data_IF_381654479840
#
_entry.id   IF_381654479840
#
_cell.length_a   1.000
_cell.length_b   1.000
_cell.length_c   1.000
_cell.angle_alpha   90.00
_cell.angle_beta   90.00
_cell.angle_gamma   90.00
#
_symmetry.space_group_name_H-M   'P 1'
#
loop_
_entity.id
_entity.type
_entity.pdbx_description
1 polymer ?
#
# COMPACT_ATOMS: atom_id res chain seq x y z
N UNK A 1 0.76 32.79 64.38
CA UNK A 1 0.52 33.88 64.26
C UNK A 1 -0.34 34.01 62.79
N UNK A 2 -1.66 33.93 62.56
CA UNK A 2 -2.19 33.66 61.86
C UNK A 2 -3.02 35.20 61.46
N UNK A 3 -2.43 35.52 59.87
CA UNK A 3 -2.77 36.90 59.42
C UNK A 3 -4.10 36.62 58.13
N UNK A 4 -5.47 36.60 58.47
CA UNK A 4 -6.70 36.90 57.69
C UNK A 4 -6.46 38.13 56.59
N UNK A 5 -6.72 38.20 55.31
CA UNK A 5 -7.08 39.31 54.65
C UNK A 5 -8.15 38.93 54.24
N UNK A 6 -9.02 39.80 54.38
CA UNK A 6 -10.07 40.30 53.54
C UNK A 6 -10.49 40.71 52.83
N UNK A 7 -10.99 39.97 51.12
CA UNK A 7 -10.81 40.92 50.33
C UNK A 7 -12.66 41.16 50.06
N UNK A 8 -12.83 42.71 49.76
CA UNK A 8 -14.19 43.21 49.50
C UNK A 8 -14.87 43.34 48.44
N UNK A 9 -15.75 42.52 47.97
CA UNK A 9 -16.56 42.67 47.31
C UNK A 9 -17.51 44.01 46.62
N UNK A 10 -16.99 44.73 45.09
CA UNK A 10 -17.69 46.28 44.98
C UNK A 10 -18.32 45.43 43.81
N UNK A 11 -19.63 45.32 43.94
CA UNK A 11 -21.13 45.43 43.16
C UNK A 11 -21.31 46.54 42.52
N UNK A 12 -20.93 47.17 41.04
CA UNK A 12 -21.08 48.23 40.54
C UNK A 12 -22.69 47.82 39.75
N UNK A 13 -23.67 47.82 39.70
CA UNK A 13 -25.04 47.74 38.87
C UNK A 13 -24.77 49.25 38.16
N UNK A 14 -25.15 48.58 36.49
CA UNK A 14 -24.79 49.61 35.42
C UNK A 14 -26.42 49.00 35.02
N UNK A 15 -27.38 49.83 35.31
CA UNK A 15 -28.37 49.73 34.21
C UNK A 15 -28.77 50.50 32.92
N UNK A 16 -28.49 50.16 31.30
CA UNK A 16 -28.76 50.81 30.69
C UNK A 16 -30.07 50.05 30.16
N UNK A 17 -31.44 50.81 29.67
CA UNK A 17 -32.21 50.48 28.61
C UNK A 17 -32.49 50.81 27.64
N UNK A 18 -33.26 49.43 26.99
CA UNK A 18 -33.43 49.44 25.64
C UNK A 18 -33.47 50.48 24.42
N UNK A 19 -32.86 49.55 23.36
CA UNK A 19 -33.30 49.85 21.82
C UNK A 19 -33.82 48.61 21.19
N UNK A 20 -34.71 48.33 20.67
CA UNK A 20 -35.01 46.89 19.71
C UNK A 20 -34.30 47.18 18.69
N UNK A 21 -33.56 46.02 18.40
CA UNK A 21 -33.18 46.04 16.82
C UNK A 21 -33.74 44.74 16.55
N UNK A 22 -34.25 44.20 15.12
CA UNK A 22 -34.71 43.24 14.22
C UNK A 22 -33.78 42.10 14.50
N UNK A 23 -34.21 40.93 15.18
CA UNK A 23 -33.55 39.54 14.38
C UNK A 23 -33.21 39.54 13.02
N UNK A 24 -32.21 39.72 12.70
CA UNK A 24 -31.12 38.94 11.03
C UNK A 24 -31.12 37.57 11.69
N UNK A 25 -32.06 36.71 11.01
CA UNK A 25 -30.65 35.11 11.72
C UNK A 25 -30.06 35.04 10.40
N UNK A 26 -28.58 35.37 10.90
CA UNK A 26 -27.25 34.38 10.72
C UNK A 26 -27.36 33.29 10.47
N UNK A 27 -28.13 32.45 9.57
CA UNK A 27 -27.50 31.22 9.58
C UNK A 27 -26.20 30.95 9.46
N UNK A 28 -25.44 30.44 10.52
CA UNK A 28 -24.28 29.88 10.71
C UNK A 28 -24.39 28.93 9.68
N UNK A 29 -23.67 29.04 8.62
CA UNK A 29 -22.84 27.92 8.38
C UNK A 29 -21.62 27.35 8.87
N UNK A 30 -22.13 26.23 9.51
CA UNK A 30 -21.20 24.64 10.16
C UNK A 30 -20.24 24.59 8.67
N UNK A 31 -19.62 25.61 8.55
CA UNK A 31 -17.86 24.83 7.94
C UNK A 31 -17.83 23.85 8.67
N UNK A 32 -17.65 22.36 7.64
CA UNK A 32 -17.34 21.55 8.18
C UNK A 32 -15.69 21.62 7.79
N UNK A 33 -14.91 21.60 8.96
CA UNK A 33 -13.70 21.69 9.18
C UNK A 33 -13.48 20.45 8.23
N UNK A 34 -12.71 20.70 7.01
CA UNK A 34 -12.36 19.71 6.62
C UNK A 34 -11.51 18.82 7.26
N UNK A 35 -11.52 16.94 7.32
CA UNK A 35 -11.33 16.42 7.97
C UNK A 35 -9.36 16.31 7.51
N UNK A 36 -8.77 17.40 8.18
CA UNK A 36 -6.99 17.48 7.89
C UNK A 36 -6.32 16.65 8.52
N UNK A 37 -6.95 15.61 9.44
CA UNK A 37 -6.39 14.98 10.77
C UNK A 37 -6.87 13.51 10.05
N UNK A 38 -5.41 12.58 10.31
CA UNK A 38 -5.87 11.07 10.24
C UNK A 38 -5.15 10.52 11.48
N UNK A 39 -5.46 9.26 11.81
CA UNK A 39 -4.85 8.70 12.85
C UNK A 39 -3.86 7.26 12.89
N UNK A 40 -2.57 7.48 13.00
CA UNK A 40 -1.84 6.02 12.81
C UNK A 40 -2.49 4.99 13.77
N UNK A 41 -2.02 3.82 13.24
CA UNK A 41 -1.50 3.55 12.89
C UNK A 41 -3.02 3.27 11.20
N UNK A 42 -3.14 3.70 10.13
CA UNK A 42 -3.75 3.63 9.08
C UNK A 42 -4.78 2.39 9.09
N UNK A 43 -3.89 1.25 9.33
CA UNK A 43 -4.32 -0.49 9.18
C UNK A 43 -3.40 -1.03 10.37
N UNK A 44 -4.30 -2.18 11.16
CA UNK A 44 -3.40 -2.57 12.19
C UNK A 44 -2.59 -3.48 12.29
N UNK A 45 -2.46 -4.47 10.70
CA UNK A 45 -1.68 -5.37 10.31
C UNK A 45 -0.96 -4.43 8.93
N UNK A 46 0.45 -5.27 8.48
CA UNK A 46 0.45 -5.22 7.00
C UNK A 46 2.08 -5.04 7.00
N UNK A 47 2.94 -6.15 6.39
CA UNK A 47 4.44 -5.70 6.06
C UNK A 47 4.27 -6.09 4.88
N UNK A 48 5.06 -5.03 4.31
CA UNK A 48 5.32 -4.45 2.71
C UNK A 48 4.20 -4.18 2.31
N UNK A 49 3.89 -2.89 2.85
CA UNK A 49 2.49 -2.54 1.80
C UNK A 49 2.45 -1.99 1.01
N UNK A 50 2.04 -1.72 -0.71
CA UNK A 50 1.55 -1.61 -1.29
C UNK A 50 0.69 -0.56 -2.05
N UNK A 51 0.44 0.46 -2.17
CA UNK A 51 -1.10 1.18 -2.43
C UNK A 51 -0.78 1.80 -4.02
N UNK A 52 -1.82 1.39 -4.96
CA UNK A 52 -2.06 2.20 -6.41
C UNK A 52 -3.14 3.18 -6.21
N UNK A 53 -2.95 4.51 -6.73
CA UNK A 53 -4.21 5.19 -6.90
C UNK A 53 -4.16 4.96 -8.52
N UNK A 54 -5.87 4.57 -8.68
CA UNK A 54 -6.44 4.57 -10.08
C UNK A 54 -8.02 4.88 -10.43
N UNK A 55 -8.28 6.16 -10.98
CA UNK A 55 -9.52 6.19 -11.36
C UNK A 55 -10.39 6.72 -10.00
N UNK A 56 -9.52 7.52 -9.59
CA UNK A 56 -10.45 8.08 -8.03
C UNK A 56 -10.50 6.54 -6.86
N UNK A 57 -10.04 5.52 -7.24
CA UNK A 57 -9.89 4.93 -6.00
C UNK A 57 -8.23 4.41 -5.37
N UNK A 58 -7.74 3.88 -4.16
CA UNK A 58 -6.77 3.59 -3.79
C UNK A 58 -7.04 1.97 -3.75
N UNK A 59 -5.96 1.28 -4.44
CA UNK A 59 -6.15 -0.27 -3.92
C UNK A 59 -4.88 -0.45 -3.43
N UNK A 60 -5.04 -1.36 -2.49
CA UNK A 60 -4.13 -1.48 -1.12
C UNK A 60 -3.99 -2.79 -1.29
N UNK A 61 -2.67 -3.33 -1.10
CA UNK A 61 -2.34 -4.72 -0.44
C UNK A 61 -1.11 -5.01 0.36
N UNK A 62 -0.95 -6.02 1.06
CA UNK A 62 0.14 -6.39 1.99
C UNK A 62 0.24 -8.12 1.98
N UNK A 63 1.87 -7.94 2.69
CA UNK A 63 2.11 -9.24 2.52
C UNK A 63 1.06 -10.32 3.90
N UNK A 64 0.43 -11.65 3.40
CA UNK A 64 -0.36 -12.43 4.18
C UNK A 64 -0.11 -13.67 4.71
N UNK A 65 1.24 -14.07 4.21
CA UNK A 65 2.06 -15.46 4.29
C UNK A 65 0.99 -16.49 3.36
N UNK A 66 -0.31 -16.57 3.00
CA UNK A 66 -0.96 -17.93 2.11
C UNK A 66 -1.74 -17.09 1.32
N UNK A 67 -1.71 -16.07 0.90
CA UNK A 67 -2.89 -15.55 -0.08
C UNK A 67 -2.79 -14.02 -0.37
N UNK A 68 -2.96 -13.60 -1.64
CA UNK A 68 -3.22 -12.45 -1.66
C UNK A 68 -4.98 -11.69 -1.68
N UNK A 69 -4.59 -10.49 -0.43
CA UNK A 69 -5.67 -9.61 -0.51
C UNK A 69 -5.44 -8.29 -0.64
N UNK A 70 -6.29 -7.58 -1.56
CA UNK A 70 -6.26 -6.30 -1.86
C UNK A 70 -8.03 -5.50 -1.30
N UNK A 71 -7.67 -4.26 -0.99
CA UNK A 71 -8.18 -3.43 -0.49
C UNK A 71 -8.34 -2.49 -1.38
N UNK A 72 -9.26 -1.99 -1.62
CA UNK A 72 -10.14 -0.88 -2.19
C UNK A 72 -10.86 0.20 -1.25
N UNK A 73 -10.09 1.56 -1.08
CA UNK A 73 -11.16 2.85 -0.81
C UNK A 73 -10.83 3.76 -1.80
N UNK A 74 -11.65 5.05 -1.93
CA UNK A 74 -11.69 6.27 -2.18
C UNK A 74 -10.64 7.35 -1.11
N UNK A 75 -10.53 6.86 0.08
CA UNK A 75 -9.78 7.57 1.03
C UNK A 75 -8.92 6.84 1.94
N UNK A 76 -7.76 6.76 1.35
CA UNK A 76 -6.16 5.87 2.01
C UNK A 76 -6.09 5.74 3.35
N UNK A 77 -6.72 7.01 4.06
CA UNK A 77 -6.42 7.57 5.53
C UNK A 77 -7.92 6.66 6.07
N UNK A 78 -9.30 6.26 5.54
CA UNK A 78 -9.89 5.42 6.06
C UNK A 78 -9.89 3.68 5.75
N UNK A 79 -9.35 3.55 6.14
CA UNK A 79 -8.57 2.00 5.86
C UNK A 79 -9.65 0.82 6.69
N UNK A 80 -10.37 1.55 7.67
CA UNK A 80 -11.18 0.50 8.16
C UNK A 80 -12.35 -0.13 7.68
N UNK A 81 -13.07 1.06 6.54
CA UNK A 81 -14.00 1.17 5.58
C UNK A 81 -13.55 0.57 4.56
N UNK A 82 -12.53 -0.01 3.79
CA UNK A 82 -11.97 -0.32 2.88
C UNK A 82 -13.11 -1.71 2.82
N UNK A 83 -13.16 -1.87 1.09
CA UNK A 83 -13.84 -3.56 0.64
C UNK A 83 -12.47 -3.82 0.42
N UNK A 84 -12.77 -5.20 0.76
CA UNK A 84 -11.65 -6.50 0.53
C UNK A 84 -11.97 -7.60 0.55
N UNK A 85 -11.16 -8.17 -0.19
CA UNK A 85 -11.22 -9.08 -1.14
C UNK A 85 -10.18 -10.27 -1.21
N UNK A 86 -10.33 -11.14 -0.44
CA UNK A 86 -9.11 -12.34 -1.25
C UNK A 86 -8.90 -12.64 -2.66
N UNK A 87 -7.77 -11.81 -3.52
CA UNK A 87 -7.68 -12.17 -4.93
C UNK A 87 -6.72 -13.24 -5.65
N UNK A 88 -6.25 -13.65 -4.80
CA UNK A 88 -5.37 -15.01 -5.15
C UNK A 88 -5.08 -15.68 -4.40
N UNK A 89 -5.33 -17.22 -4.20
CA UNK A 89 -4.98 -18.00 -3.27
C UNK A 89 -4.09 -19.39 -3.93
N UNK A 90 -2.40 -19.18 -3.92
CA UNK A 90 -1.62 -20.30 -4.23
C UNK A 90 -2.48 -22.08 -4.36
N UNK A 91 -2.22 -22.78 -5.34
CA UNK A 91 -2.94 -24.33 -5.50
C UNK A 91 -1.58 -24.83 -5.97
N UNK A 92 -0.43 -24.35 -6.05
CA UNK A 92 0.57 -24.99 -6.60
C UNK A 92 1.69 -24.59 -5.60
N UNK A 93 2.14 -26.31 -4.59
CA UNK A 93 2.99 -26.11 -3.60
C UNK A 93 4.49 -25.80 -3.61
N UNK A 94 4.56 -25.44 -5.07
CA UNK A 94 6.09 -24.98 -4.83
C UNK A 94 5.74 -23.11 -4.93
N UNK A 95 5.00 -22.44 -4.51
CA UNK A 95 4.61 -21.04 -4.43
C UNK A 95 3.54 -21.03 -3.45
N UNK A 96 3.40 -21.41 -2.19
CA UNK A 96 1.81 -21.75 -1.45
C UNK A 96 2.93 -21.37 -0.55
N UNK A 97 4.35 -20.80 -0.04
CA UNK A 97 4.18 -20.24 1.55
C UNK A 97 4.67 -19.12 1.18
N UNK A 98 5.11 -18.19 2.65
CA UNK A 98 5.61 -16.86 2.60
C UNK A 98 5.62 -16.12 1.29
N UNK A 99 3.84 -15.66 0.99
CA UNK A 99 3.80 -14.74 -0.13
C UNK A 99 4.00 -13.33 0.52
N UNK A 100 5.01 -12.61 -0.06
CA UNK A 100 5.88 -11.83 0.84
C UNK A 100 5.61 -10.69 -0.34
N UNK A 101 5.57 -9.65 0.01
CA UNK A 101 5.46 -8.29 -0.44
C UNK A 101 5.04 -8.04 -2.00
N UNK A 102 3.59 -8.24 -2.10
CA UNK A 102 2.36 -7.75 -2.94
C UNK A 102 2.79 -6.74 -3.60
N UNK A 103 2.76 -6.16 -4.40
CA UNK A 103 2.80 -4.75 -5.30
C UNK A 103 1.74 -5.17 -6.23
N UNK A 104 0.91 -3.95 -6.23
CA UNK A 104 -0.20 -3.72 -7.51
C UNK A 104 0.28 -2.56 -8.45
N UNK A 105 0.20 -3.21 -9.86
CA UNK A 105 0.23 -2.25 -11.00
C UNK A 105 -0.79 -2.34 -11.96
N UNK A 106 -0.77 -0.98 -12.92
CA UNK A 106 -1.77 -0.92 -13.63
C UNK A 106 -0.91 -0.88 -15.18
N UNK A 107 -0.85 -1.70 -16.15
CA UNK A 107 0.19 -2.04 -17.27
C UNK A 107 -0.72 -2.02 -18.81
N UNK A 108 -0.79 -0.97 -19.53
CA UNK A 108 -1.54 -1.50 -20.51
C UNK A 108 -3.11 -1.86 -20.68
N UNK A 109 -3.71 -0.96 -19.72
CA UNK A 109 -5.15 -1.40 -19.30
C UNK A 109 -5.03 -2.96 -18.55
N UNK A 110 -4.10 -3.22 -17.99
CA UNK A 110 -4.73 -4.85 -17.35
C UNK A 110 -3.89 -4.64 -15.70
N UNK A 111 -4.06 -5.34 -14.63
CA UNK A 111 -3.59 -5.25 -13.50
C UNK A 111 -2.76 -6.04 -13.09
N UNK A 112 -1.64 -6.05 -12.64
CA UNK A 112 -1.09 -7.08 -12.50
C UNK A 112 -0.38 -6.79 -11.05
N UNK A 113 0.09 -8.13 -10.11
CA UNK A 113 0.77 -8.24 -8.84
C UNK A 113 1.76 -8.93 -8.90
N UNK A 114 3.05 -8.27 -8.87
CA UNK A 114 4.01 -8.96 -8.41
C UNK A 114 4.31 -9.35 -6.57
N UNK A 115 4.74 -10.66 -6.48
CA UNK A 115 4.69 -10.94 -5.31
C UNK A 115 5.82 -12.02 -5.65
N UNK A 116 6.70 -11.85 -3.71
CA UNK A 116 7.40 -13.43 -3.65
C UNK A 116 6.59 -14.38 -3.05
N UNK A 117 7.22 -15.73 -3.62
CA UNK A 117 7.13 -16.89 -2.40
C UNK A 117 7.71 -18.29 -2.74
N UNK A 118 7.48 -19.16 -1.90
CA UNK A 118 8.56 -20.70 -1.94
C UNK A 118 7.56 -21.76 -1.61
N UNK A 119 8.04 -22.71 -1.54
CA UNK A 119 8.00 -23.88 -1.16
C UNK A 119 8.34 -24.30 0.23
N UNK A 120 7.71 -23.26 1.09
CA UNK A 120 8.22 -23.47 2.65
C UNK A 120 9.87 -23.24 3.64
N UNK A 121 10.48 -23.32 1.98
CA UNK A 121 11.96 -23.10 2.20
C UNK A 121 12.53 -21.89 1.49
N UNK A 122 12.44 -21.03 2.28
CA UNK A 122 13.08 -19.35 1.98
C UNK A 122 14.13 -19.58 1.00
N UNK A 123 15.37 -20.28 0.97
CA UNK A 123 16.31 -20.65 -0.09
C UNK A 123 15.76 -20.74 -1.34
N UNK A 124 14.25 -21.31 -1.54
CA UNK A 124 14.00 -21.09 -2.90
C UNK A 124 12.99 -20.44 -3.29
N UNK A 125 12.43 -19.05 -2.30
CA UNK A 125 11.91 -17.33 -2.85
C UNK A 125 12.00 -17.12 -4.38
N UNK A 126 11.05 -16.97 -5.22
CA UNK A 126 10.64 -16.25 -5.94
C UNK A 126 9.97 -15.41 -6.25
N UNK A 127 10.10 -14.38 -7.44
CA UNK A 127 9.11 -13.43 -7.91
C UNK A 127 8.36 -14.62 -8.91
N UNK A 128 6.92 -14.11 -8.40
CA UNK A 128 5.67 -14.70 -9.10
C UNK A 128 5.15 -13.43 -9.74
N UNK A 129 4.04 -13.09 -10.99
CA UNK A 129 3.42 -12.61 -11.45
C UNK A 129 1.67 -13.10 -11.91
N UNK A 130 0.78 -12.20 -10.98
CA UNK A 130 -0.16 -12.56 -11.83
C UNK A 130 -1.07 -11.08 -12.28
N UNK A 131 -1.70 -11.64 -13.20
CA UNK A 131 -2.55 -11.13 -14.59
C UNK A 131 -4.19 -10.93 -14.21
N UNK A 132 -4.82 -9.85 -14.35
CA UNK A 132 -6.24 -9.83 -14.20
C UNK A 132 -7.10 -8.58 -15.42
N UNK A 133 -7.35 -9.23 -16.50
CA UNK A 133 -7.61 -8.23 -17.78
C UNK A 133 -9.08 -7.68 -17.23
N UNK A 134 -9.72 -7.78 -16.31
CA UNK A 134 -10.90 -6.96 -15.91
C UNK A 134 -10.75 -5.74 -15.57
N UNK A 135 -11.44 -4.43 -15.99
CA UNK A 135 -11.44 -2.71 -15.72
C UNK A 135 -10.75 -2.18 -14.47
N UNK A 136 -12.24 -3.49 -13.24
CA UNK A 136 -11.90 -3.05 -11.56
C UNK A 136 -11.14 -4.55 -11.44
N UNK A 137 -9.66 -4.25 -10.57
CA UNK A 137 -9.06 -5.31 -10.06
C UNK A 137 -9.76 -5.96 -8.66
N UNK A 138 -10.75 -5.17 -8.51
CA UNK A 138 -12.18 -6.31 -7.49
C UNK A 138 -12.89 -7.43 -7.95
N UNK A 139 -12.75 -7.13 -9.01
CA UNK A 139 -13.95 -7.66 -10.70
C UNK A 139 -12.70 -8.98 -11.06
N UNK A 140 -13.53 -9.97 -11.40
CA UNK A 140 -12.93 -10.50 -12.29
C UNK A 140 -11.51 -11.76 -11.67
N UNK A 141 -10.63 -12.14 -12.53
CA UNK A 141 -9.74 -13.27 -11.86
C UNK A 141 -8.41 -12.84 -12.08
N UNK A 142 -7.54 -12.60 -11.07
CA UNK A 142 -6.15 -12.64 -11.14
C UNK A 142 -5.75 -14.32 -11.58
N UNK A 143 -4.73 -14.14 -12.68
CA UNK A 143 -4.30 -15.51 -13.26
C UNK A 143 -2.82 -15.45 -13.51
N UNK A 144 -2.19 -16.79 -12.98
CA UNK A 144 -0.47 -16.84 -12.82
C UNK A 144 -0.01 -16.96 -14.06
N UNK A 145 0.77 -16.00 -14.11
CA UNK A 145 1.61 -15.80 -15.49
C UNK A 145 3.19 -16.49 -15.24
N UNK A 146 3.37 -16.87 -14.43
CA UNK A 146 4.53 -17.50 -13.63
C UNK A 146 5.89 -16.95 -12.40
N UNK A 147 7.14 -17.70 -12.67
CA UNK A 147 7.90 -16.59 -11.73
C UNK A 147 9.00 -15.95 -12.99
N UNK A 148 9.40 -14.98 -12.33
CA UNK A 148 9.95 -14.10 -13.56
C UNK A 148 11.60 -14.66 -13.32
N UNK A 149 12.31 -14.98 -14.14
CA UNK A 149 13.71 -15.83 -14.49
C UNK A 149 14.23 -14.28 -13.79
N UNK A 150 14.71 -14.05 -12.78
CA UNK A 150 15.59 -13.08 -12.42
C UNK A 150 17.52 -13.55 -12.51
N UNK A 151 17.51 -15.06 -12.21
CA UNK A 151 18.84 -15.12 -12.24
C UNK A 151 18.98 -16.80 -13.08
N UNK A 152 19.00 -17.18 -14.39
CA UNK A 152 19.13 -18.70 -14.85
C UNK A 152 19.88 -19.69 -14.26
N UNK A 153 20.83 -19.14 -13.16
CA UNK A 153 21.69 -20.03 -11.93
C UNK A 153 21.00 -20.83 -10.93
N UNK A 154 20.19 -19.70 -10.60
CA UNK A 154 19.68 -19.04 -9.01
C UNK A 154 18.29 -17.95 -9.14
N UNK A 155 17.35 -18.42 -9.15
CA UNK A 155 16.20 -17.62 -9.43
C UNK A 155 15.23 -17.40 -8.23
N UNK A 156 16.24 -16.77 -7.50
CA UNK A 156 16.15 -16.07 -5.86
C UNK A 156 15.55 -14.50 -6.34
N UNK A 157 14.46 -14.20 -5.78
CA UNK A 157 14.22 -12.69 -5.89
C UNK A 157 13.01 -12.19 -4.55
N UNK A 158 13.22 -11.34 -4.12
CA UNK A 158 11.33 -10.68 -3.21
C UNK A 158 11.50 -8.55 -3.59
N UNK A 159 10.79 -8.55 -3.65
CA UNK A 159 10.36 -7.29 -3.29
C UNK A 159 10.44 -6.32 -5.08
N UNK A 160 9.70 -7.35 -5.53
CA UNK A 160 9.84 -6.40 -6.99
C UNK A 160 8.55 -5.19 -7.35
N UNK A 161 9.70 -4.26 -7.94
CA UNK A 161 8.51 -3.04 -8.06
C UNK A 161 8.91 -3.50 -9.67
N UNK A 162 8.07 -2.58 -10.84
CA UNK A 162 8.04 -2.34 -12.03
C UNK A 162 8.03 -0.90 -12.12
N UNK A 163 8.27 -0.22 -13.04
CA UNK A 163 8.61 1.33 -13.71
C UNK A 163 8.71 1.60 -15.09
N UNK A 164 8.22 2.63 -16.08
CA UNK A 164 8.49 3.03 -17.07
C UNK A 164 9.61 3.75 -17.20
N UNK A 165 10.69 3.69 -18.05
CA UNK A 165 11.79 5.33 -18.15
C UNK A 165 11.82 5.21 -19.77
N UNK A 166 11.57 6.48 -20.42
CA UNK A 166 11.81 6.74 -22.00
C UNK A 166 11.00 5.71 -22.53
N UNK A 167 9.56 4.80 -22.34
CA UNK A 167 9.20 4.27 -23.10
C UNK A 167 9.87 2.44 -22.88
N UNK A 168 10.68 2.44 -21.85
CA UNK A 168 11.30 1.11 -21.50
C UNK A 168 10.30 0.67 -20.25
N UNK A 169 10.32 -0.36 -20.29
CA UNK A 169 9.86 -1.21 -18.83
C UNK A 169 10.99 -1.48 -18.02
N UNK A 170 10.86 -1.51 -16.94
CA UNK A 170 12.47 -2.31 -16.20
C UNK A 170 11.58 -2.42 -14.96
N UNK A 171 12.05 -4.17 -14.45
CA UNK A 171 11.52 -4.26 -13.06
C UNK A 171 13.36 -3.77 -12.18
N UNK A 172 12.88 -4.06 -10.75
CA UNK A 172 13.73 -3.65 -10.04
C UNK A 172 13.34 -4.89 -8.42
N UNK A 173 14.80 -5.29 -8.09
CA UNK A 173 14.07 -6.43 -7.30
C UNK A 173 15.46 -6.38 -6.10
N UNK A 174 15.16 -6.98 -5.23
CA UNK A 174 16.44 -7.77 -4.10
C UNK A 174 16.32 -9.05 -4.37
N UNK A 175 17.90 -9.48 -4.38
CA UNK A 175 18.47 -10.60 -4.72
C UNK A 175 20.02 -10.87 -4.50
N UNK A 176 20.29 -11.83 -4.75
CA UNK A 176 21.53 -12.42 -4.30
C UNK A 176 23.16 -12.34 -5.55
N UNK A 177 23.94 -12.10 -5.47
CA UNK A 177 25.03 -12.46 -6.28
C UNK A 177 25.03 -13.27 -6.90
N UNK A 178 24.84 -14.44 -5.86
CA UNK A 178 25.21 -16.08 -6.37
C UNK A 178 24.67 -16.52 -5.21
N UNK A 179 23.96 -18.11 -5.13
CA UNK A 179 23.63 -18.82 -3.74
C UNK A 179 23.74 -18.28 -2.93
N UNK A 180 22.80 -18.12 -2.00
CA UNK A 180 22.40 -17.11 -0.50
C UNK A 180 23.30 -17.91 0.16
N UNK A 181 24.74 -17.40 0.90
CA UNK A 181 25.05 -18.01 1.95
C UNK A 181 25.32 -16.91 3.30
N UNK A 182 25.26 -17.48 4.19
CA UNK A 182 25.02 -16.55 5.73
C UNK A 182 26.45 -14.87 5.57
N UNK A 183 27.15 -15.35 4.96
CA UNK A 183 28.02 -14.53 4.50
C UNK A 183 28.00 -12.91 3.19
N UNK A 184 26.55 -13.30 2.56
CA UNK A 184 26.71 -12.35 1.38
C UNK A 184 25.53 -11.47 1.62
N UNK A 185 25.72 -10.07 1.41
CA UNK A 185 24.85 -9.15 1.26
C UNK A 185 23.93 -9.12 0.18
N UNK A 186 22.22 -8.93 0.65
CA UNK A 186 21.69 -8.84 -0.11
C UNK A 186 21.47 -7.57 -1.22
N UNK A 187 21.48 -7.65 -2.00
CA UNK A 187 21.38 -6.36 -3.09
C UNK A 187 20.44 -6.20 -3.93
N UNK A 188 20.39 -4.59 -4.93
CA UNK A 188 19.28 -4.37 -5.46
C UNK A 188 19.90 -4.53 -7.28
N UNK A 189 18.96 -5.36 -7.90
CA UNK A 189 19.02 -5.32 -8.70
C UNK A 189 17.97 -4.47 -10.09
N UNK A 190 18.65 -4.56 -11.07
CA UNK A 190 17.53 -4.04 -12.62
C UNK A 190 17.61 -4.75 -13.64
N UNK A 191 16.34 -5.12 -14.28
CA UNK A 191 16.60 -5.49 -15.71
C UNK A 191 15.38 -4.98 -16.47
N UNK A 192 15.84 -4.84 -18.12
CA UNK A 192 14.77 -4.08 -18.93
C UNK A 192 13.70 -5.74 -18.95
N UNK A 193 12.56 -5.32 -19.32
CA UNK A 193 11.39 -6.17 -19.55
C UNK A 193 11.14 -6.20 -20.79
N UNK A 194 11.02 -7.55 -21.27
CA UNK A 194 10.17 -7.29 -22.69
C UNK A 194 7.91 -7.45 -22.27
N UNK A 195 7.63 -7.81 -21.56
CA UNK A 195 6.49 -7.75 -21.07
C UNK A 195 6.37 -7.80 -19.40
N UNK A 196 5.36 -7.37 -19.17
CA UNK A 196 5.31 -7.49 -17.43
C UNK A 196 5.72 -8.62 -16.78
N UNK A 197 5.82 -10.03 -17.46
CA UNK A 197 6.67 -11.11 -16.66
C UNK A 197 8.02 -11.37 -17.60
N UNK A 198 8.38 -11.15 -18.27
CA UNK A 198 9.42 -11.58 -19.08
C UNK A 198 10.95 -10.68 -18.85
N UNK A 199 11.72 -10.85 -18.56
CA UNK A 199 13.34 -10.10 -18.81
C UNK A 199 13.57 -10.32 -20.12
N UNK A 200 14.00 -9.21 -20.52
CA UNK A 200 14.78 -9.47 -22.26
C UNK A 200 16.38 -8.45 -21.73
N UNK A 201 16.79 -8.31 -20.26
CA UNK A 201 18.26 -8.17 -20.55
C UNK A 201 18.71 -9.04 -19.22
N UNK A 202 20.47 -8.86 -18.99
CA UNK A 202 21.02 -9.53 -17.94
C UNK A 202 20.22 -8.42 -16.59
N UNK A 203 20.50 -9.35 -15.88
CA UNK A 203 20.22 -8.24 -14.62
C UNK A 203 21.42 -7.28 -14.40
N UNK A 204 21.43 -6.34 -13.97
CA UNK A 204 22.27 -5.08 -13.33
C UNK A 204 22.54 -4.95 -11.59
N UNK A 205 23.16 -5.07 -11.69
CA UNK A 205 23.59 -4.52 -9.92
C UNK A 205 23.52 -3.02 -9.61
N UNK A 206 22.28 -2.43 -9.31
CA UNK A 206 22.80 -1.19 -8.44
C UNK A 206 23.10 -0.56 -6.79
#
# INVERSE_FOLDING_TARGET
>A
MKTKIYLLFITTLFFCAGCGNKSGGQKQESVSAAKDTYVNPLFPEGADPSALFHNGKYYYTHGTEDKIMLWETSDITDMAHAVCKIVWKPQDPSNSCHLWAPEIHYINDKWYIYYAADDGNTDNHQLYVLENSSPDPMEGKFEMKGSIITNPEWNWGIQATTFEHKGVRYLAWSGWPKRRTNAETQCIYIARMKDPWTLDSPRVLI
#
